data_IF_664594871811
#
_entry.id   IF_664594871811
#
_cell.length_a   1.000
_cell.length_b   1.000
_cell.length_c   1.000
_cell.angle_alpha   90.00
_cell.angle_beta   90.00
_cell.angle_gamma   90.00
#
_symmetry.space_group_name_H-M   'P 1'
#
loop_
_entity.id
_entity.type
_entity.pdbx_description
1 polymer ?
#
# COMPACT_ATOMS: atom_id res chain seq x y z
N UNK A 1 12.62 4.59 -7.01
CA UNK A 1 11.50 5.36 -7.96
C UNK A 1 11.57 5.87 -8.84
N UNK A 2 10.61 5.51 -9.59
CA UNK A 2 10.73 6.03 -11.28
C UNK A 2 10.97 7.32 -11.57
N UNK A 3 11.99 7.57 -11.82
CA UNK A 3 11.48 9.05 -12.51
C UNK A 3 10.61 8.94 -14.04
N UNK A 4 9.53 9.73 -13.83
CA UNK A 4 8.23 9.84 -14.75
C UNK A 4 7.26 9.14 -14.26
N UNK A 5 7.31 8.54 -13.29
CA UNK A 5 6.13 7.88 -12.59
C UNK A 5 4.94 7.20 -12.72
N UNK A 6 5.03 6.16 -13.82
CA UNK A 6 3.92 5.10 -13.85
C UNK A 6 4.94 3.86 -13.50
N UNK A 7 3.87 2.95 -12.72
CA UNK A 7 4.50 1.32 -12.18
C UNK A 7 3.84 0.78 -13.33
N UNK A 8 4.84 -0.56 -14.19
CA UNK A 8 3.47 -1.19 -14.48
C UNK A 8 4.20 -2.53 -14.33
N UNK A 9 3.72 -3.87 -14.44
CA UNK A 9 3.64 -4.83 -14.38
C UNK A 9 5.07 -5.57 -15.01
N UNK A 10 5.84 -4.87 -16.08
CA UNK A 10 7.19 -5.07 -15.92
C UNK A 10 8.19 -5.08 -14.89
N UNK A 11 8.01 -4.02 -14.12
CA UNK A 11 8.91 -3.72 -12.99
C UNK A 11 8.97 -4.52 -12.45
N UNK A 12 9.98 -4.45 -11.54
CA UNK A 12 10.43 -5.16 -10.65
C UNK A 12 11.08 -4.54 -9.21
N UNK A 13 10.53 -4.91 -8.12
CA UNK A 13 10.86 -4.28 -6.87
C UNK A 13 13.04 -4.36 -6.37
N UNK A 14 13.74 -3.95 -6.97
CA UNK A 14 15.48 -4.08 -6.70
C UNK A 14 15.90 -3.57 -6.18
N UNK A 15 15.10 -2.37 -4.98
CA UNK A 15 15.86 -1.58 -3.83
C UNK A 15 15.56 -2.00 -3.01
N UNK A 16 14.58 -2.79 -2.59
CA UNK A 16 14.28 -3.54 -1.14
C UNK A 16 15.63 -4.34 -0.92
N UNK A 17 15.84 -4.90 0.08
CA UNK A 17 16.45 -6.03 1.09
C UNK A 17 16.40 -6.49 1.81
N UNK A 18 17.08 -7.61 2.71
CA UNK A 18 16.13 -8.15 3.84
C UNK A 18 16.51 -7.39 4.90
N UNK A 19 17.27 -5.90 5.39
CA UNK A 19 17.77 -5.13 6.17
C UNK A 19 16.57 -4.27 6.47
N UNK A 20 16.25 -3.91 4.45
CA UNK A 20 15.70 -2.19 4.23
C UNK A 20 14.48 -2.71 3.41
N UNK A 21 13.35 -2.23 4.17
CA UNK A 21 12.12 -2.20 3.35
C UNK A 21 11.78 -3.94 3.24
N UNK A 22 12.29 -4.68 4.67
CA UNK A 22 11.99 -6.52 4.29
C UNK A 22 10.58 -6.94 4.14
N UNK A 23 9.75 -5.98 4.45
CA UNK A 23 8.18 -7.17 3.46
C UNK A 23 8.31 -6.58 2.33
N UNK A 24 9.03 -5.91 1.61
CA UNK A 24 8.32 -5.33 0.18
C UNK A 24 9.65 -6.15 -0.63
N UNK A 25 10.85 -6.59 -0.19
CA UNK A 25 11.97 -8.14 -0.41
C UNK A 25 11.19 -9.07 -0.16
N UNK A 26 10.83 -9.38 1.13
CA UNK A 26 10.21 -10.91 1.13
C UNK A 26 8.92 -11.39 -0.03
N UNK A 27 7.92 -10.46 -0.06
CA UNK A 27 6.88 -9.76 -1.45
C UNK A 27 7.33 -10.54 -2.75
N UNK A 28 8.70 -9.71 -3.10
CA UNK A 28 9.40 -9.67 -4.36
C UNK A 28 10.28 -10.97 -4.45
N UNK A 29 10.64 -11.60 -3.37
CA UNK A 29 11.66 -12.99 -3.55
C UNK A 29 10.05 -14.32 -3.76
N UNK A 30 9.32 -13.97 -2.21
CA UNK A 30 8.32 -15.29 -2.98
C UNK A 30 7.30 -15.07 -4.02
N UNK A 31 6.70 -14.20 -4.85
CA UNK A 31 6.42 -13.46 -6.18
C UNK A 31 7.53 -14.42 -7.33
N UNK A 32 8.99 -14.41 -7.38
CA UNK A 32 9.79 -14.75 -7.75
C UNK A 32 9.57 -16.57 -8.06
N UNK A 33 10.16 -16.78 -6.53
CA UNK A 33 10.22 -17.99 -6.36
C UNK A 33 8.63 -18.30 -7.15
N UNK A 34 7.91 -17.98 -6.71
CA UNK A 34 6.12 -18.58 -7.52
C UNK A 34 6.85 -18.96 -8.95
N UNK A 35 7.20 -17.67 -9.48
CA UNK A 35 7.21 -18.30 -10.79
C UNK A 35 8.27 -19.19 -11.47
N UNK A 36 9.11 -19.06 -10.49
CA UNK A 36 10.32 -20.35 -11.31
C UNK A 36 10.06 -21.64 -10.92
N UNK A 37 9.24 -22.00 -9.64
CA UNK A 37 8.27 -23.07 -9.25
C UNK A 37 7.46 -23.26 -10.77
N UNK A 38 6.24 -22.10 -11.02
CA UNK A 38 5.27 -22.50 -12.34
C UNK A 38 5.79 -23.00 -13.78
N UNK A 39 7.20 -22.23 -13.71
CA UNK A 39 8.43 -22.54 -15.24
C UNK A 39 8.74 -24.02 -15.00
N UNK A 40 8.99 -24.66 -14.04
CA UNK A 40 9.47 -26.39 -13.74
C UNK A 40 8.26 -26.81 -13.74
N UNK A 41 6.70 -26.56 -14.66
CA UNK A 41 5.81 -27.47 -14.44
C UNK A 41 5.05 -27.16 -15.43
N UNK A 42 3.97 -28.23 -15.54
CA UNK A 42 3.00 -27.71 -16.97
C UNK A 42 1.30 -28.03 -16.82
N UNK A 43 1.26 -28.40 -15.04
CA UNK A 43 -0.30 -28.86 -14.64
C UNK A 43 -0.80 -27.41 -14.32
N UNK A 44 -0.04 -26.38 -14.04
CA UNK A 44 -1.29 -25.17 -14.04
C UNK A 44 -0.53 -23.65 -14.29
N UNK A 45 -1.35 -22.75 -14.24
CA UNK A 45 -0.28 -21.45 -14.55
C UNK A 45 -0.51 -20.90 -13.30
N UNK A 46 0.15 -19.25 -13.56
CA UNK A 46 0.49 -18.31 -12.71
C UNK A 46 -0.09 -17.25 -13.20
N UNK A 47 -1.50 -16.90 -12.15
CA UNK A 47 -1.64 -15.11 -12.67
C UNK A 47 -1.50 -14.42 -10.71
N UNK A 48 -0.81 -13.39 -11.28
CA UNK A 48 -0.02 -12.38 -9.92
C UNK A 48 -1.04 -11.25 -9.66
N UNK A 49 -1.84 -11.01 -8.73
CA UNK A 49 -2.12 -10.10 -8.35
C UNK A 49 -1.86 -9.22 -7.38
N UNK A 50 -1.25 -7.73 -7.77
CA UNK A 50 -0.11 -7.04 -7.26
C UNK A 50 -1.08 -5.67 -6.88
N UNK A 51 -2.04 -6.40 -5.62
CA UNK A 51 -2.62 -4.55 -5.43
C UNK A 51 -1.63 -3.83 -4.59
N UNK A 52 -2.45 -2.47 -4.81
CA UNK A 52 -1.86 -1.40 -3.72
C UNK A 52 -2.66 -1.44 -2.20
N UNK A 53 -2.58 -0.37 -1.81
CA UNK A 53 -2.82 -0.20 -0.42
C UNK A 53 -4.35 -0.65 -0.37
N UNK A 54 -4.37 -1.91 0.26
CA UNK A 54 -6.35 -2.62 0.64
C UNK A 54 -6.95 -1.89 1.55
N UNK A 55 -7.73 -0.96 1.05
CA UNK A 55 -8.93 -0.41 2.10
C UNK A 55 -10.61 -1.37 1.75
N UNK A 56 -11.15 -1.45 2.98
CA UNK A 56 -12.95 -1.95 2.79
C UNK A 56 -13.48 -2.28 3.70
N UNK A 57 -13.93 -2.95 4.01
CA UNK A 57 -15.04 -3.20 5.11
C UNK A 57 -14.21 -4.52 5.43
N UNK A 58 -14.04 -4.83 6.74
CA UNK A 58 -13.54 -6.49 6.96
C UNK A 58 -14.58 -7.68 7.13
N UNK A 59 -14.43 -8.61 6.84
CA UNK A 59 -15.26 -9.83 6.96
C UNK A 59 -15.46 -10.13 8.79
N UNK A 60 -14.31 -9.95 9.22
CA UNK A 60 -14.11 -10.06 11.21
C UNK A 60 -13.90 -8.88 11.62
N UNK A 61 -14.86 -7.93 12.51
CA UNK A 61 -14.43 -7.05 13.21
C UNK A 61 -13.59 -6.97 13.79
N UNK A 62 -13.26 -8.23 14.49
CA UNK A 62 -11.89 -8.53 15.96
C UNK A 62 -10.52 -8.49 15.07
N UNK A 63 -10.49 -8.77 14.09
CA UNK A 63 -9.37 -9.02 12.84
C UNK A 63 -8.92 -7.30 13.30
N UNK A 64 -7.07 -7.45 13.82
CA UNK A 64 -6.52 -6.09 13.65
C UNK A 64 -5.77 -6.19 12.39
N UNK A 65 -5.62 -5.66 11.04
CA UNK A 65 -4.59 -5.44 10.43
C UNK A 65 -4.26 -3.88 9.83
N UNK A 66 -2.76 -4.01 9.11
CA UNK A 66 -2.22 -2.71 8.83
C UNK A 66 -3.01 -1.65 8.40
N UNK A 67 -4.27 -1.58 7.33
CA UNK A 67 -4.74 -0.93 6.73
C UNK A 67 -6.32 -0.93 7.74
N UNK A 68 -6.47 -1.83 8.95
CA UNK A 68 -7.67 -1.23 10.10
C UNK A 68 -6.59 -0.05 10.56
N UNK A 69 -5.53 -0.48 11.27
CA UNK A 69 -4.80 0.20 11.83
C UNK A 69 -4.78 1.96 11.49
N UNK A 70 -4.18 1.73 10.50
CA UNK A 70 -4.13 3.06 9.25
C UNK A 70 -5.86 4.20 9.23
N UNK A 71 -6.41 3.11 9.25
CA UNK A 71 -7.99 4.47 9.16
C UNK A 71 -8.09 4.36 10.49
N UNK A 72 -7.84 3.83 11.59
CA UNK A 72 -8.12 4.01 12.70
C UNK A 72 -7.66 5.25 13.60
N UNK A 73 -6.18 5.35 13.11
CA UNK A 73 -5.28 6.20 13.27
C UNK A 73 -5.62 7.97 12.71
N UNK A 74 -6.04 7.34 11.29
CA UNK A 74 -6.80 8.73 10.30
C UNK A 74 -8.03 9.20 11.49
N UNK A 75 -8.85 8.48 11.75
CA UNK A 75 -10.04 9.08 12.83
C UNK A 75 -10.03 9.31 14.12
N UNK A 76 -8.57 8.76 14.64
CA UNK A 76 -8.71 9.18 16.20
C UNK A 76 -8.10 9.97 17.03
N UNK A 77 -7.30 11.05 15.77
CA UNK A 77 -6.81 12.46 15.98
C UNK A 77 -5.38 11.64 16.50
N UNK A 78 -4.54 10.82 16.11
CA UNK A 78 -3.11 10.56 16.36
C UNK A 78 -2.51 10.89 14.76
N UNK A 79 -3.53 11.74 14.23
CA UNK A 79 -2.11 12.30 12.80
C UNK A 79 -2.80 13.86 12.70
N UNK A 80 -4.03 14.12 14.05
CA UNK A 80 -4.92 15.52 13.90
C UNK A 80 -3.73 16.94 13.60
N UNK A 81 -1.87 16.68 14.39
CA UNK A 81 -1.25 17.62 14.34
C UNK A 81 -0.69 17.64 13.02
N UNK A 82 -0.38 16.90 11.86
CA UNK A 82 0.04 16.78 10.81
C UNK A 82 -0.14 15.53 10.32
N UNK A 83 -0.16 14.47 8.92
CA UNK A 83 0.09 13.27 8.36
C UNK A 83 1.85 13.73 7.61
N UNK A 84 2.13 12.47 7.64
CA UNK A 84 3.34 12.41 6.82
C UNK A 84 2.71 12.50 5.14
N UNK A 85 3.54 13.21 4.57
CA UNK A 85 3.38 13.84 2.94
C UNK A 85 3.91 11.77 2.24
N UNK A 86 3.16 11.33 2.21
CA UNK A 86 2.81 10.23 1.51
C UNK A 86 1.85 9.71 0.77
N UNK A 87 2.16 9.11 -0.14
CA UNK A 87 1.19 9.33 -1.83
C UNK A 87 1.27 7.58 -1.94
N UNK A 88 -0.41 6.99 -1.61
CA UNK A 88 -0.38 5.85 -1.91
C UNK A 88 -1.16 5.26 -3.23
N UNK A 89 -0.65 4.11 -4.25
CA UNK A 89 -1.91 3.50 -4.88
C UNK A 89 -3.07 3.01 -3.81
N UNK A 90 -4.05 3.18 -4.00
CA UNK A 90 -5.09 2.37 -3.24
C UNK A 90 -6.22 1.73 -3.79
N UNK A 91 -6.99 0.14 -3.25
CA UNK A 91 -7.65 -0.29 -4.10
C UNK A 91 -9.04 -0.87 -2.65
N UNK A 92 -10.12 -0.88 -3.07
CA UNK A 92 -11.44 -1.72 -2.44
C UNK A 92 -11.12 -3.23 -2.27
N UNK A 93 -10.75 -3.67 -0.88
CA UNK A 93 -10.52 -5.19 -1.09
C UNK A 93 -11.72 -6.06 -1.78
N UNK A 94 -13.37 -5.50 -2.02
CA UNK A 94 -14.13 -6.12 -2.76
C UNK A 94 -13.66 -5.92 -4.37
N UNK A 95 -12.84 -5.19 -4.85
CA UNK A 95 -12.34 -5.15 -6.67
C UNK A 95 -11.06 -6.32 -6.23
N UNK A 96 -10.70 -5.93 -5.21
CA UNK A 96 -9.40 -7.20 -5.29
C UNK A 96 -10.23 -8.43 -4.73
N UNK A 97 -10.87 -8.79 -4.19
CA UNK A 97 -11.60 -10.30 -4.37
C UNK A 97 -12.00 -10.73 -5.36
N UNK A 98 -12.35 -9.59 -6.09
CA UNK A 98 -13.03 -10.12 -7.87
C UNK A 98 -12.13 -9.94 -8.63
N UNK A 99 -10.83 -9.76 -9.00
CA UNK A 99 -10.25 -9.80 -9.16
C UNK A 99 -9.04 -10.82 -9.21
N UNK A 100 -9.37 -11.38 -7.85
CA UNK A 100 -8.65 -13.00 -7.81
C UNK A 100 -9.64 -13.77 -8.20
N UNK A 101 -11.35 -13.64 -8.11
CA UNK A 101 -11.95 -14.97 -8.69
C UNK A 101 -11.84 -14.96 -10.00
N UNK A 102 -11.87 -13.47 -10.68
CA UNK A 102 -11.86 -13.51 -12.42
C UNK A 102 -10.59 -14.15 -12.82
N UNK A 103 -9.35 -13.59 -12.42
CA UNK A 103 -7.92 -14.47 -12.58
C UNK A 103 -8.18 -15.45 -12.68
N UNK A 104 -8.79 -16.22 -11.47
CA UNK A 104 -8.99 -17.77 -11.37
C UNK A 104 -9.20 -18.27 -12.06
N UNK A 105 -10.63 -18.11 -12.84
CA UNK A 105 -11.19 -18.49 -13.40
C UNK A 105 -11.16 -18.39 -14.99
N UNK A 106 -10.65 -16.94 -15.55
CA UNK A 106 -10.34 -16.53 -17.19
C UNK A 106 -9.43 -17.15 -17.41
N UNK A 107 -9.60 -18.46 -18.76
CA UNK A 107 -8.61 -18.76 -19.59
C UNK A 107 -8.14 -18.11 -20.39
N UNK A 108 -8.00 -16.62 -19.88
CA UNK A 108 -7.12 -15.75 -20.86
C UNK A 108 -6.56 -14.82 -19.76
N UNK A 109 -6.60 -14.98 -18.73
CA UNK A 109 -5.53 -14.05 -17.82
C UNK A 109 -4.54 -14.56 -17.55
N UNK A 110 -3.26 -13.78 -17.73
CA UNK A 110 -2.21 -14.19 -17.43
C UNK A 110 -0.69 -13.73 -17.09
N UNK A 111 -0.22 -13.46 -16.28
CA UNK A 111 1.05 -12.62 -15.97
C UNK A 111 0.71 -11.84 -14.45
N UNK A 112 1.46 -10.67 -14.45
CA UNK A 112 1.14 -10.02 -13.16
C UNK A 112 0.04 -8.63 -13.54
N UNK A 113 -0.61 -8.60 -12.62
CA UNK A 113 -2.00 -7.61 -12.36
C UNK A 113 -1.58 -6.54 -11.56
N UNK A 114 -1.19 -5.20 -11.51
CA UNK A 114 -1.22 -4.23 -10.66
C UNK A 114 -2.68 -3.86 -10.63
N UNK A 115 -3.40 -3.59 -9.34
CA UNK A 115 -4.81 -3.05 -8.30
C UNK A 115 -4.48 -2.29 -8.25
N UNK A 116 -4.84 -1.02 -9.18
CA UNK A 116 -5.42 0.58 -7.93
C UNK A 116 -6.08 1.27 -8.68
N UNK A 117 -7.19 1.04 -7.52
CA UNK A 117 -8.18 2.38 -8.37
C UNK A 117 -8.02 3.82 -8.32
N UNK A 118 -6.87 4.17 -7.56
CA UNK A 118 -6.27 5.50 -7.77
C UNK A 118 -4.99 5.49 -6.51
N UNK A 119 -4.46 7.09 -7.00
CA UNK A 119 -3.27 7.24 -6.09
C UNK A 119 -3.85 8.28 -5.27
N UNK A 120 -3.58 8.44 -3.39
CA UNK A 120 -3.82 9.38 -3.11
C UNK A 120 -2.95 9.80 -1.96
N UNK A 121 -2.65 11.43 -1.03
CA UNK A 121 -2.00 11.45 -0.29
C UNK A 121 -2.87 11.04 0.73
N UNK A 122 -2.25 10.98 2.19
CA UNK A 122 -2.88 10.70 3.58
C UNK A 122 -4.07 12.00 3.75
N UNK A 123 -3.48 13.51 3.21
CA UNK A 123 -4.24 14.47 3.54
C UNK A 123 -5.71 14.20 2.53
N UNK A 124 -5.13 13.75 1.64
CA UNK A 124 -6.41 13.76 0.47
C UNK A 124 -7.69 12.16 0.86
N UNK A 125 -7.13 11.38 1.57
CA UNK A 125 -8.01 10.73 2.12
C UNK A 125 -8.00 10.99 3.58
N UNK A 126 -7.89 11.55 4.23
CA UNK A 126 -8.62 12.83 5.68
C UNK A 126 -10.01 13.33 4.96
N UNK A 127 -9.53 14.18 3.67
CA UNK A 127 -10.40 14.99 2.89
C UNK A 127 -11.47 13.81 2.69
N UNK A 128 -11.51 12.50 1.91
CA UNK A 128 -12.64 12.11 1.62
C UNK A 128 -13.41 11.46 2.80
N UNK A 129 -12.69 11.14 4.62
CA UNK A 129 -13.32 10.45 5.60
C UNK A 129 -14.46 12.23 6.46
N UNK A 130 -13.96 13.66 5.99
CA UNK A 130 -14.21 14.99 6.50
C UNK A 130 -15.29 14.92 5.59
N UNK A 131 -15.12 14.98 4.48
CA UNK A 131 -16.29 14.88 2.87
C UNK A 131 -17.70 14.30 3.36
N UNK A 132 -17.59 13.07 4.13
CA UNK A 132 -18.12 12.02 4.18
C UNK A 132 -18.99 12.15 5.68
N UNK A 133 -18.51 12.77 6.47
CA UNK A 133 -18.66 12.20 8.04
C UNK A 133 -18.78 13.44 8.56
N UNK A 134 -18.19 14.90 8.43
CA UNK A 134 -17.85 16.12 8.92
C UNK A 134 -17.00 16.06 9.92
N UNK A 135 -17.00 16.84 10.69
CA UNK A 135 -16.13 16.68 11.82
C UNK A 135 -16.30 15.96 13.32
N UNK A 136 -17.13 14.76 12.78
CA UNK A 136 -17.48 13.56 13.32
C UNK A 136 -15.38 12.71 13.53
N UNK A 137 -14.91 13.15 13.31
CA UNK A 137 -13.78 12.14 12.79
C UNK A 137 -12.44 13.31 12.97
N UNK A 138 -11.56 13.35 13.98
CA UNK A 138 -10.14 14.49 13.81
C UNK A 138 -9.07 14.29 12.97
N UNK A 139 -9.42 14.25 11.42
CA UNK A 139 -8.83 13.85 10.70
C UNK A 139 -7.65 14.69 10.23
N UNK A 140 -6.61 14.52 9.79
CA UNK A 140 -5.25 15.51 9.11
C UNK A 140 -6.01 16.48 8.46
N UNK A 141 -5.82 17.68 8.83
CA UNK A 141 -5.06 18.55 7.76
C UNK A 141 -4.49 19.59 6.94
N UNK A 142 -3.85 18.84 7.02
CA UNK A 142 -1.79 19.52 7.12
C UNK A 142 -0.82 18.64 6.87
N UNK A 143 -0.07 18.66 5.79
CA UNK A 143 1.33 17.79 6.28
C UNK A 143 1.87 17.99 7.56
N UNK A 144 2.70 17.29 8.54
CA UNK A 144 3.64 17.63 8.89
C UNK A 144 4.87 17.66 8.05
N UNK A 145 5.75 18.60 9.20
CA UNK A 145 7.28 19.22 8.07
C UNK A 145 8.29 17.97 8.23
N UNK A 146 8.75 17.89 7.16
CA UNK A 146 9.77 16.39 6.77
C UNK A 146 10.79 16.40 7.72
N UNK A 147 11.49 16.94 8.00
CA UNK A 147 12.53 17.12 8.94
C UNK A 147 12.12 16.77 10.55
N UNK A 148 10.82 17.43 10.97
CA UNK A 148 10.36 17.19 12.02
C UNK A 148 10.23 15.44 12.03
N UNK A 149 9.62 14.83 11.48
CA UNK A 149 9.18 13.17 10.95
C UNK A 149 10.94 12.82 11.09
N UNK A 150 11.22 13.16 10.72
CA UNK A 150 12.96 12.48 10.55
C UNK A 150 13.30 12.26 11.84
N UNK A 151 13.39 13.79 12.84
CA UNK A 151 13.96 13.81 14.05
C UNK A 151 13.16 12.77 15.34
N UNK A 152 11.61 12.68 14.99
CA UNK A 152 10.45 12.33 15.64
C UNK A 152 11.16 10.57 14.84
N UNK A 153 11.32 10.27 14.22
CA UNK A 153 11.64 8.90 13.35
C UNK A 153 11.56 7.48 14.72
N UNK A 154 12.82 7.58 15.00
CA UNK A 154 13.25 6.87 16.20
C UNK A 154 12.20 6.84 17.32
N UNK A 155 11.44 7.71 17.64
CA UNK A 155 10.67 7.47 19.04
C UNK A 155 9.48 6.80 18.60
N UNK A 156 8.87 6.98 17.37
CA UNK A 156 7.88 6.30 17.08
C UNK A 156 8.12 5.09 16.19
N UNK A 157 9.53 4.39 16.15
CA UNK A 157 9.60 3.21 15.70
C UNK A 157 9.65 3.28 14.08
N UNK A 158 10.07 4.16 13.23
CA UNK A 158 10.20 4.61 12.23
C UNK A 158 11.43 5.07 11.62
N UNK A 159 12.05 4.13 10.71
CA UNK A 159 13.58 4.19 10.49
C UNK A 159 13.58 5.47 9.37
N UNK A 160 14.67 6.44 9.89
CA UNK A 160 15.05 7.58 9.40
C UNK A 160 15.49 7.27 7.81
N UNK A 161 15.77 5.99 7.46
CA UNK A 161 16.03 6.12 5.92
C UNK A 161 14.71 6.15 5.14
N UNK A 162 13.71 5.31 6.15
CA UNK A 162 12.08 5.26 5.36
C UNK A 162 11.50 6.82 5.21
N UNK A 163 11.45 7.59 5.50
CA UNK A 163 11.49 8.81 5.98
C UNK A 163 12.01 9.83 5.03
N UNK A 164 13.76 9.41 4.39
CA UNK A 164 14.41 10.35 3.85
C UNK A 164 14.14 9.60 2.55
N UNK A 165 13.12 8.41 2.20
CA UNK A 165 13.27 7.63 0.61
C UNK A 165 11.39 8.19 0.49
N UNK A 166 10.65 8.09 1.18
CA UNK A 166 9.15 8.21 1.09
C UNK A 166 8.15 9.57 1.18
N UNK A 167 9.05 10.40 2.13
CA UNK A 167 7.93 11.51 2.61
C UNK A 167 8.53 12.61 1.54
N UNK A 168 7.44 13.14 0.85
CA UNK A 168 8.00 14.44 0.23
C UNK A 168 8.11 14.37 -1.20
N UNK A 169 7.80 12.97 -1.89
CA UNK A 169 7.91 13.08 -3.33
C UNK A 169 7.23 12.71 -3.66
N UNK A 170 6.66 13.52 -5.03
CA UNK A 170 5.36 13.33 -5.88
C UNK A 170 5.47 12.68 -6.95
#
# INVERSE_FOLDING_TARGET
SVKGGLFNESMWNTTSTSTDGEYSYSKTVAEKEAWKICEEQKRWDLVVINPGFVLGPSLNPNALFESKKFMLQMGNGDLKSGAPDITMGMVDVRDVSKAHVIAGFSETAKGRHILSAGTHTLLETGGFIKEKFGDKYPVPTRNAPKFLIWILAPFIGVKRNFVSKNIGYK
#
